data_IF_055021911361
#
_entry.id   IF_055021911361
#
_cell.length_a   1.000
_cell.length_b   1.000
_cell.length_c   1.000
_cell.angle_alpha   90.00
_cell.angle_beta   90.00
_cell.angle_gamma   90.00
#
_symmetry.space_group_name_H-M   'P 1'
#
loop_
_entity.id
_entity.type
_entity.pdbx_description
1 polymer ?
#
# COMPACT_ATOMS: atom_id res chain seq x y z
N UNK A 1 26.26 15.84 -3.41
CA UNK A 1 24.95 15.27 -4.06
C UNK A 1 23.69 14.65 -3.10
N UNK A 2 23.19 14.91 -2.48
CA UNK A 2 22.29 13.86 -2.32
C UNK A 2 21.09 13.69 -3.49
N UNK A 3 21.14 11.91 -3.45
CA UNK A 3 20.31 11.53 -4.42
C UNK A 3 18.65 11.42 -3.76
N UNK A 4 17.99 11.98 -4.31
CA UNK A 4 16.80 11.72 -3.73
C UNK A 4 15.97 10.46 -3.01
N UNK A 5 15.87 10.43 -1.86
CA UNK A 5 15.10 8.74 -1.22
C UNK A 5 14.46 8.11 -2.47
N UNK A 6 14.14 7.13 -2.69
CA UNK A 6 12.86 6.64 -3.12
C UNK A 6 12.36 5.95 -1.92
N UNK A 7 10.57 6.19 -2.42
CA UNK A 7 9.80 5.36 -1.27
C UNK A 7 9.99 3.95 -2.09
N UNK A 8 9.30 4.45 -2.96
CA UNK A 8 9.14 2.73 -3.63
C UNK A 8 10.06 2.60 -4.75
N UNK A 9 10.34 1.76 -5.73
CA UNK A 9 11.04 1.27 -6.58
C UNK A 9 10.86 -0.12 -7.14
N UNK A 10 10.43 -0.14 -8.67
CA UNK A 10 9.73 -1.02 -9.53
C UNK A 10 10.47 -1.22 -10.42
N UNK A 11 11.25 -2.82 -10.39
CA UNK A 11 12.08 -3.48 -11.93
C UNK A 11 11.61 -4.30 -12.15
N UNK A 12 11.36 -4.19 -13.72
CA UNK A 12 10.87 -5.22 -14.44
C UNK A 12 9.86 -6.35 -14.27
N UNK A 13 8.81 -5.72 -13.83
CA UNK A 13 7.55 -5.84 -12.93
C UNK A 13 6.60 -6.09 -14.00
N UNK A 14 6.18 -7.23 -14.35
CA UNK A 14 4.94 -8.03 -14.76
C UNK A 14 3.74 -8.52 -14.04
N UNK A 15 2.82 -8.33 -14.87
CA UNK A 15 1.74 -8.78 -13.82
C UNK A 15 0.67 -9.63 -15.05
N UNK A 16 0.09 -10.64 -14.35
CA UNK A 16 -1.15 -11.32 -15.08
C UNK A 16 -2.36 -11.58 -14.23
N UNK A 17 -3.41 -11.30 -14.58
CA UNK A 17 -4.36 -11.81 -13.90
C UNK A 17 -5.23 -12.30 -15.27
N UNK A 18 -6.15 -13.37 -14.63
CA UNK A 18 -6.55 -15.08 -15.29
C UNK A 18 -6.07 -15.28 -16.64
N UNK A 19 -4.92 -15.10 -16.57
CA UNK A 19 -3.97 -15.85 -17.93
C UNK A 19 -3.68 -14.35 -19.11
N UNK A 20 -4.44 -13.30 -18.67
CA UNK A 20 -3.70 -12.28 -19.37
C UNK A 20 -2.69 -11.23 -18.72
N UNK A 21 -1.96 -10.94 -19.89
CA UNK A 21 -0.65 -10.03 -19.14
C UNK A 21 -1.22 -8.59 -19.11
N UNK A 22 -1.38 -8.12 -18.00
CA UNK A 22 -2.10 -6.99 -17.96
C UNK A 22 -0.73 -5.57 -17.41
N UNK A 23 0.40 -5.83 -17.08
CA UNK A 23 1.93 -5.37 -16.86
C UNK A 23 2.73 -5.97 -17.31
N UNK A 24 3.30 -5.17 -18.38
CA UNK A 24 5.04 -5.97 -18.89
C UNK A 24 5.94 -5.11 -18.81
N UNK A 25 7.12 -5.20 -18.36
CA UNK A 25 8.21 -4.78 -17.75
C UNK A 25 8.33 -3.55 -17.12
N UNK A 26 7.47 -3.37 -16.42
CA UNK A 26 7.33 -2.22 -15.67
C UNK A 26 8.61 -1.71 -15.18
N UNK A 27 9.04 -0.78 -15.46
CA UNK A 27 10.27 0.31 -14.08
C UNK A 27 10.08 1.62 -14.35
N UNK A 28 9.40 1.76 -12.73
CA UNK A 28 9.26 3.29 -12.20
C UNK A 28 10.03 3.55 -10.57
N UNK A 29 9.85 4.26 -10.30
CA UNK A 29 10.49 4.83 -9.15
C UNK A 29 9.20 5.90 -8.73
N UNK A 30 9.16 6.39 -7.68
CA UNK A 30 8.07 7.16 -6.73
C UNK A 30 9.63 8.00 -5.37
N UNK A 31 9.29 8.88 -5.64
CA UNK A 31 10.02 9.80 -4.76
C UNK A 31 9.82 9.93 -3.20
N UNK A 32 10.42 9.66 -2.18
CA UNK A 32 9.57 9.89 -0.73
C UNK A 32 9.17 11.80 -0.61
N UNK A 33 7.84 12.28 0.48
CA UNK A 33 8.16 13.50 0.58
C UNK A 33 7.35 13.84 -0.75
N UNK A 34 6.81 13.00 -2.07
CA UNK A 34 5.98 13.45 -3.22
C UNK A 34 4.73 12.97 -3.40
N UNK A 35 4.18 13.76 -3.79
CA UNK A 35 2.93 13.32 -4.33
C UNK A 35 3.14 12.95 -5.98
N UNK A 36 2.35 11.31 -5.85
CA UNK A 36 2.56 10.72 -7.49
C UNK A 36 1.41 10.74 -8.08
N UNK A 37 0.61 10.99 -9.23
CA UNK A 37 -0.65 10.64 -10.19
C UNK A 37 -0.28 9.44 -10.80
N UNK A 38 -1.15 8.80 -11.16
CA UNK A 38 -0.54 8.09 -12.15
C UNK A 38 -2.47 8.05 -13.01
N UNK A 39 -2.10 8.21 -14.35
CA UNK A 39 -3.32 8.99 -15.43
C UNK A 39 -2.83 8.17 -16.58
N UNK A 40 -3.82 7.74 -17.27
CA UNK A 40 -4.13 7.18 -18.74
C UNK A 40 -5.69 6.50 -18.92
N UNK A 41 -6.01 6.14 -19.85
CA UNK A 41 -7.26 5.59 -20.04
C UNK A 41 -7.94 4.33 -19.31
N UNK A 42 -9.19 4.14 -19.08
CA UNK A 42 -9.49 2.92 -18.46
C UNK A 42 -8.92 1.61 -19.34
N UNK A 43 -8.76 0.68 -18.44
CA UNK A 43 -7.68 -0.60 -18.50
C UNK A 43 -6.58 -0.54 -19.01
N UNK A 44 -5.91 0.63 -19.05
CA UNK A 44 -4.49 0.79 -19.01
C UNK A 44 -3.69 0.56 -17.90
N UNK A 45 -4.42 -0.66 -16.98
CA UNK A 45 -3.74 -1.27 -15.83
C UNK A 45 -3.20 -0.42 -14.43
N UNK A 46 -3.98 0.72 -14.22
CA UNK A 46 -3.42 1.58 -13.36
C UNK A 46 -3.59 1.51 -11.38
N UNK A 47 -4.96 0.55 -11.30
CA UNK A 47 -5.54 0.04 -10.57
C UNK A 47 -4.50 -1.36 -10.11
N UNK A 48 -4.12 -2.06 -11.10
CA UNK A 48 -3.23 -2.97 -11.27
C UNK A 48 -1.95 -3.22 -10.83
N UNK A 49 -1.67 -1.90 -11.15
CA UNK A 49 -0.33 -1.21 -10.57
C UNK A 49 -0.21 -1.27 -9.42
N UNK A 50 -0.98 0.00 -9.21
CA UNK A 50 -1.37 0.42 -7.52
C UNK A 50 -1.70 -1.09 -6.89
N UNK A 51 -2.30 -1.78 -7.22
CA UNK A 51 -2.27 -3.63 -6.26
C UNK A 51 -0.96 -3.84 -6.25
N UNK A 52 -0.50 -4.13 -6.86
CA UNK A 52 0.90 -4.91 -6.87
C UNK A 52 2.17 -4.21 -6.40
N UNK A 53 2.06 -2.75 -6.25
CA UNK A 53 2.55 -2.15 -5.57
C UNK A 53 2.45 -2.07 -3.87
N UNK A 54 1.31 -2.51 -3.50
CA UNK A 54 0.29 -2.39 -2.53
C UNK A 54 0.97 -3.95 -2.35
N UNK A 55 1.65 -4.88 -2.81
CA UNK A 55 1.72 -6.24 -2.67
C UNK A 55 0.48 -7.25 -2.52
N UNK A 56 -0.99 -6.87 -3.04
CA UNK A 56 -1.79 -7.17 -3.06
C UNK A 56 -2.28 -8.40 -3.92
N UNK A 57 -1.30 -8.32 -4.85
CA UNK A 57 -1.98 -9.10 -6.03
C UNK A 57 -0.39 -9.82 -6.56
N UNK A 58 -0.20 -11.01 -6.57
CA UNK A 58 0.66 -12.05 -7.06
C UNK A 58 1.79 -11.23 -8.09
N UNK A 59 2.81 -10.76 -8.59
CA UNK A 59 3.79 -10.52 -9.58
C UNK A 59 5.26 -11.00 -9.72
N UNK A 60 5.71 -10.53 -11.43
CA UNK A 60 6.71 -11.43 -10.86
C UNK A 60 7.78 -9.92 -11.78
N UNK A 61 9.22 -10.10 -11.14
CA UNK A 61 10.01 -8.59 -10.91
C UNK A 61 10.27 -8.28 -9.76
N UNK A 62 10.93 -7.18 -9.11
CA UNK A 62 11.50 -6.70 -7.98
C UNK A 62 10.10 -5.51 -7.80
N UNK A 63 9.86 -5.27 -6.42
CA UNK A 63 9.28 -4.41 -6.22
C UNK A 63 10.27 -3.97 -4.65
N UNK A 64 10.81 -2.65 -4.44
CA UNK A 64 11.25 -2.28 -3.15
C UNK A 64 10.26 -1.06 -2.57
N UNK A 65 10.20 -1.27 -1.63
CA UNK A 65 9.35 -0.39 -0.23
C UNK A 65 10.95 0.17 0.14
N UNK A 66 11.09 1.63 0.26
CA UNK A 66 12.72 2.39 0.65
C UNK A 66 13.93 0.99 -0.10
N UNK A 67 14.73 0.90 1.23
CA UNK A 67 15.74 0.05 0.11
C UNK A 67 15.71 -1.51 0.28
N UNK A 68 14.15 -2.23 0.65
CA UNK A 68 13.82 -3.23 1.10
C UNK A 68 13.14 -3.75 0.10
N UNK A 69 13.08 -5.42 -0.11
CA UNK A 69 12.48 -5.92 -0.98
C UNK A 69 11.55 -6.32 -0.37
N UNK A 70 10.16 -5.86 -1.12
CA UNK A 70 8.60 -6.13 -0.34
C UNK A 70 8.42 -7.39 -0.21
N UNK A 71 9.20 -8.72 -0.95
CA UNK A 71 8.47 -9.61 -0.67
C UNK A 71 9.24 -9.92 1.09
N UNK A 72 10.57 -9.82 1.38
CA UNK A 72 11.84 -10.17 2.12
C UNK A 72 11.19 -8.80 3.32
N UNK A 73 9.81 -8.19 3.56
CA UNK A 73 9.55 -7.65 4.91
C UNK A 73 8.17 -8.21 5.20
N UNK A 74 8.29 -8.37 6.30
CA UNK A 74 7.11 -9.47 7.33
C UNK A 74 6.08 -8.94 6.70
N UNK A 75 4.95 -9.23 6.98
CA UNK A 75 3.51 -8.67 6.79
C UNK A 75 3.13 -7.24 7.50
N UNK A 76 3.63 -7.35 9.20
CA UNK A 76 3.06 -6.36 9.83
C UNK A 76 3.74 -5.63 9.68
N UNK A 77 5.27 -5.42 9.84
CA UNK A 77 5.95 -4.16 9.26
C UNK A 77 5.77 -3.51 7.97
N UNK A 78 5.04 -4.60 7.17
CA UNK A 78 5.13 -3.98 5.97
C UNK A 78 3.53 -3.08 5.89
N UNK A 79 2.27 -3.59 6.68
CA UNK A 79 1.16 -3.21 7.39
C UNK A 79 1.62 -1.73 7.68
N UNK A 80 2.88 -1.49 8.56
CA UNK A 80 3.21 -0.23 9.24
C UNK A 80 3.34 0.85 7.98
N UNK A 81 4.61 0.07 7.47
CA UNK A 81 4.92 1.31 6.48
C UNK A 81 3.57 1.69 4.81
N UNK A 82 3.21 0.83 4.97
CA UNK A 82 2.45 0.92 3.59
C UNK A 82 0.87 0.83 3.81
N UNK A 83 -0.01 1.81 3.54
CA UNK A 83 -1.23 1.77 3.48
C UNK A 83 -1.97 1.76 1.95
N UNK A 84 -3.52 0.88 1.93
CA UNK A 84 -3.86 1.20 0.96
C UNK A 84 -5.21 1.59 1.19
N UNK A 85 -5.66 2.80 0.32
CA UNK A 85 -7.07 2.91 0.22
C UNK A 85 -7.62 2.36 -1.12
N UNK A 86 -8.44 1.66 -1.19
CA UNK A 86 -9.37 1.15 -2.26
C UNK A 86 -10.47 1.59 -2.78
N UNK A 87 -10.69 1.95 -4.11
CA UNK A 87 -12.02 2.84 -4.76
C UNK A 87 -13.04 2.28 -4.40
N UNK A 88 -13.80 1.00 -3.72
CA UNK A 88 -14.72 -0.20 -4.02
C UNK A 88 -14.60 -0.51 -2.51
N UNK A 89 -14.27 -0.48 -1.55
CA UNK A 89 -14.18 -1.67 -0.32
C UNK A 89 -15.40 -1.40 0.30
N UNK A 90 -16.03 -2.75 0.72
CA UNK A 90 -17.31 -2.92 1.27
C UNK A 90 -16.87 -2.59 2.86
N UNK A 91 -17.34 -1.17 3.07
CA UNK A 91 -17.56 -1.38 4.63
C UNK A 91 -18.68 -1.41 4.72
N UNK A 92 -18.71 -2.35 6.01
CA UNK A 92 -20.05 -2.42 6.75
C UNK A 92 -20.80 -1.19 6.69
N UNK A 93 -22.37 -1.22 6.79
CA UNK A 93 -22.83 -0.16 6.99
C UNK A 93 -23.28 0.04 8.64
N UNK A 94 -22.75 -0.92 9.70
CA UNK A 94 -22.62 -0.89 10.95
C UNK A 94 -21.66 -0.28 11.45
N UNK A 95 -20.66 -0.35 10.74
CA UNK A 95 -19.26 0.50 11.44
C UNK A 95 -19.07 1.92 11.44
N UNK A 96 -19.18 2.70 12.40
CA UNK A 96 -18.36 3.99 12.29
C UNK A 96 -17.39 4.78 12.01
N UNK A 97 -17.20 5.87 11.35
CA UNK A 97 -16.19 6.31 10.76
C UNK A 97 -14.80 6.05 11.95
N UNK A 98 -14.67 6.12 13.11
CA UNK A 98 -13.93 5.99 13.85
C UNK A 98 -13.30 4.48 14.17
N UNK A 99 -14.57 3.34 13.89
CA UNK A 99 -13.76 1.76 13.67
C UNK A 99 -12.95 1.60 12.52
N UNK A 100 -13.62 1.85 11.48
CA UNK A 100 -12.64 2.36 10.72
C UNK A 100 -11.47 2.62 10.25
N UNK A 101 -11.50 4.06 10.84
CA UNK A 101 -10.14 4.51 10.89
C UNK A 101 -8.98 3.79 12.01
N UNK A 102 -9.74 3.50 12.84
CA UNK A 102 -9.21 2.12 14.07
C UNK A 102 -8.34 1.13 13.27
N UNK A 103 -8.80 0.30 12.45
CA UNK A 103 -8.36 -0.62 11.53
C UNK A 103 -6.74 -0.14 11.45
N UNK A 104 -6.27 0.89 10.81
CA UNK A 104 -5.21 1.38 10.40
C UNK A 104 -4.50 1.45 11.32
N UNK A 105 -4.64 1.16 12.72
CA UNK A 105 -3.68 0.49 14.07
C UNK A 105 -3.75 -0.65 14.05
N UNK A 106 -4.77 -1.71 13.57
CA UNK A 106 -4.02 -3.30 13.80
C UNK A 106 -2.91 -3.74 13.74
N UNK A 107 -2.32 -3.19 12.94
CA UNK A 107 -0.61 -3.32 12.69
C UNK A 107 0.51 -3.01 14.00
N UNK A 108 -0.09 -2.46 14.76
CA UNK A 108 0.69 -1.58 15.71
C UNK A 108 0.32 -2.08 16.77
N UNK A 109 -0.87 -3.50 16.77
CA UNK A 109 -1.94 -3.87 17.66
C UNK A 109 -0.75 -5.16 18.09
N UNK A 110 -0.58 -5.98 19.08
CA UNK A 110 -1.08 -7.02 19.20
C UNK A 110 -2.26 -8.35 19.44
N UNK A 111 -2.08 -9.64 18.88
CA UNK A 111 -3.50 -10.16 18.46
C UNK A 111 -4.46 -10.37 19.63
N UNK A 112 -3.96 -10.04 20.86
CA UNK A 112 -5.29 -10.28 22.10
C UNK A 112 -5.32 -8.91 22.53
N UNK A 113 -4.98 -7.49 22.39
CA UNK A 113 -4.65 -6.53 22.80
C UNK A 113 -6.15 -5.70 22.22
N UNK A 114 -6.78 -4.85 23.37
CA UNK A 114 -7.21 -3.83 23.11
C UNK A 114 -6.55 -2.77 23.02
N UNK A 115 -7.04 -2.13 22.09
CA UNK A 115 -6.40 -0.40 21.11
C UNK A 115 -5.82 0.16 22.54
N UNK A 116 -4.78 0.69 22.48
CA UNK A 116 -4.48 1.69 23.61
C UNK A 116 -4.68 3.13 24.01
N UNK A 117 -3.92 3.72 24.81
CA UNK A 117 -4.32 5.12 24.56
C UNK A 117 -3.82 5.99 23.52
N UNK A 118 -2.35 5.25 23.03
CA UNK A 118 -2.11 5.94 21.80
C UNK A 118 -2.90 5.76 20.49
N UNK A 119 -3.47 4.51 20.51
CA UNK A 119 -4.03 4.00 19.21
C UNK A 119 -5.14 4.98 19.44
N UNK A 120 -6.25 5.19 20.38
CA UNK A 120 -7.22 6.31 20.61
C UNK A 120 -6.25 7.69 20.33
N UNK A 121 -5.13 8.31 20.26
CA UNK A 121 -5.05 9.66 20.27
C UNK A 121 -4.51 9.94 18.91
N UNK A 122 -4.08 8.59 18.37
CA UNK A 122 -3.51 8.77 17.15
C UNK A 122 -4.77 8.62 15.88
N UNK A 123 -5.61 8.32 16.31
CA UNK A 123 -7.45 7.99 15.44
C UNK A 123 -7.97 9.26 16.31
N UNK A 124 -7.69 9.92 17.12
CA UNK A 124 -8.74 11.27 17.14
C UNK A 124 -7.71 12.49 16.55
N UNK A 125 -6.65 11.91 16.24
CA UNK A 125 -5.87 13.55 15.69
C UNK A 125 -5.86 12.87 14.01
N UNK A 126 -6.24 11.70 13.30
CA UNK A 126 -6.61 11.48 11.83
C UNK A 126 -7.61 12.61 11.76
N UNK A 127 -8.93 12.29 12.65
CA UNK A 127 -10.40 12.70 12.29
C UNK A 127 -10.49 14.22 12.55
N UNK A 128 -9.23 15.05 12.82
CA UNK A 128 -9.48 16.33 12.80
C UNK A 128 -8.88 16.94 11.17
#
# INVERSE_FOLDING_TARGET
MNLPKMALSVRDLHVSLTGQNVLHSIDVSFVAGRWTSIVGPNGAGKSTLLKALAGLIPVTGSIFLFDHELVSIDRKRRAQQLSWLGQNEPVSDDLRVWDVVMLGRMPYQDWLDAPSANDHSVVETALK
#
